data_IF_291902380289
#
_entry.id   IF_291902380289
#
_cell.length_a   1.000
_cell.length_b   1.000
_cell.length_c   1.000
_cell.angle_alpha   90.00
_cell.angle_beta   90.00
_cell.angle_gamma   90.00
#
_symmetry.space_group_name_H-M   'P 1'
#
loop_
_entity.id
_entity.type
_entity.pdbx_description
1 polymer ?
#
# COMPACT_ATOMS: atom_id res chain seq x y z
N UNK A 1 -12.06 8.60 -18.56
CA UNK A 1 -11.74 8.39 -19.78
C UNK A 1 -11.83 9.06 -20.73
N UNK A 2 -11.13 8.68 -22.24
CA UNK A 2 -11.28 9.93 -23.08
C UNK A 2 -12.36 9.89 -24.15
N UNK A 3 -13.42 10.59 -23.53
CA UNK A 3 -14.57 11.03 -24.75
C UNK A 3 -16.28 11.39 -24.19
N UNK A 4 -16.90 11.78 -24.33
CA UNK A 4 -17.75 12.86 -23.64
C UNK A 4 -18.65 12.02 -22.72
N UNK A 5 -18.64 12.61 -21.79
CA UNK A 5 -19.55 12.85 -20.17
C UNK A 5 -21.35 13.35 -20.43
N UNK A 6 -22.13 12.64 -20.21
CA UNK A 6 -23.13 12.90 -20.53
C UNK A 6 -24.17 13.30 -19.24
N UNK A 7 -23.40 12.51 -18.46
CA UNK A 7 -24.18 12.69 -16.99
C UNK A 7 -23.21 12.00 -15.77
N UNK A 8 -23.16 12.84 -14.97
CA UNK A 8 -22.61 12.24 -13.64
C UNK A 8 -23.27 12.46 -12.48
N UNK A 9 -23.07 11.29 -11.08
CA UNK A 9 -23.37 11.57 -10.25
C UNK A 9 -22.52 11.05 -8.84
N UNK A 10 -22.50 11.52 -7.54
CA UNK A 10 -21.79 10.98 -6.63
C UNK A 10 -22.79 10.06 -5.95
N UNK A 11 -22.06 8.87 -5.23
CA UNK A 11 -22.84 8.36 -4.54
C UNK A 11 -23.44 8.53 -3.06
N UNK A 12 -24.48 8.98 -2.59
CA UNK A 12 -25.33 9.50 -1.30
C UNK A 12 -24.30 9.14 -0.28
N UNK A 13 -23.77 8.48 -0.08
CA UNK A 13 -22.68 7.88 0.84
C UNK A 13 -21.29 8.90 1.16
N UNK A 14 -20.87 8.82 -0.04
CA UNK A 14 -19.53 9.17 -0.48
C UNK A 14 -19.18 10.17 -1.60
N UNK A 15 -18.75 11.43 -1.46
CA UNK A 15 -18.51 12.43 -2.86
C UNK A 15 -17.40 11.88 -3.42
N UNK A 16 -16.60 10.73 -2.83
CA UNK A 16 -15.70 10.51 -3.76
C UNK A 16 -15.64 9.41 -4.62
N UNK A 17 -16.98 8.43 -4.41
CA UNK A 17 -17.45 7.66 -5.43
C UNK A 17 -18.53 7.90 -6.20
N UNK A 18 -17.96 7.77 -7.52
CA UNK A 18 -18.51 8.58 -8.40
C UNK A 18 -19.17 7.63 -9.87
N UNK A 19 -20.28 7.89 -10.74
CA UNK A 19 -21.05 7.65 -11.40
C UNK A 19 -20.71 8.11 -12.83
N UNK A 20 -20.33 7.68 -14.08
CA UNK A 20 -20.56 8.64 -15.02
C UNK A 20 -21.09 7.89 -16.48
N UNK A 21 -22.19 8.75 -16.88
CA UNK A 21 -22.43 8.48 -18.27
C UNK A 21 -22.11 8.65 -19.40
N UNK A 22 -21.57 8.06 -20.28
CA UNK A 22 -20.75 8.38 -21.26
C UNK A 22 -21.53 7.81 -22.88
N UNK A 23 -20.36 8.17 -23.82
CA UNK A 23 -20.78 7.63 -25.37
C UNK A 23 -20.85 5.61 -25.47
N UNK A 24 -20.07 5.10 -24.04
CA UNK A 24 -19.55 3.78 -24.38
C UNK A 24 -20.22 3.16 -22.96
N UNK A 25 -20.76 3.24 -22.48
CA UNK A 25 -21.72 3.16 -21.24
C UNK A 25 -21.67 4.14 -19.79
N UNK A 26 -21.35 3.15 -18.78
CA UNK A 26 -21.55 3.86 -17.66
C UNK A 26 -19.79 2.90 -16.87
N UNK A 27 -19.37 4.15 -16.40
CA UNK A 27 -18.18 3.69 -15.92
C UNK A 27 -18.47 4.29 -14.10
N UNK A 28 -17.55 3.59 -13.71
CA UNK A 28 -17.55 4.19 -12.02
C UNK A 28 -16.19 4.34 -11.37
N UNK A 29 -15.84 5.01 -10.66
CA UNK A 29 -14.33 4.65 -9.42
C UNK A 29 -15.12 5.10 -8.35
N UNK A 30 -14.34 4.09 -7.29
CA UNK A 30 -14.75 4.45 -5.73
C UNK A 30 -14.10 5.86 -5.25
N UNK A 31 -13.08 6.42 -5.95
CA UNK A 31 -11.61 7.36 -5.22
C UNK A 31 -11.81 8.40 -6.49
N UNK A 32 -12.62 9.33 -6.54
CA UNK A 32 -12.54 10.63 -7.41
C UNK A 32 -11.43 11.40 -7.13
N UNK A 33 -10.55 11.32 -5.71
CA UNK A 33 -10.02 12.28 -5.19
C UNK A 33 -8.61 11.68 -4.97
N UNK A 34 -8.34 10.89 -5.80
CA UNK A 34 -7.16 10.05 -6.10
C UNK A 34 -5.81 10.54 -6.72
N UNK A 35 -4.52 10.63 -6.60
CA UNK A 35 -3.51 10.96 -7.53
C UNK A 35 -4.03 10.47 -9.24
N UNK A 36 -4.12 9.08 -9.12
CA UNK A 36 -4.35 8.75 -9.99
C UNK A 36 -5.78 8.51 -10.00
N UNK A 37 -6.61 8.66 -10.70
CA UNK A 37 -8.33 8.24 -10.94
C UNK A 37 -8.90 6.93 -11.77
N UNK A 38 -8.84 5.55 -11.26
CA UNK A 38 -9.12 4.33 -11.84
C UNK A 38 -10.26 4.47 -12.40
N UNK A 39 -10.35 4.08 -13.53
CA UNK A 39 -12.56 4.20 -14.00
C UNK A 39 -12.93 2.53 -14.44
N UNK A 40 -13.11 2.14 -13.38
CA UNK A 40 -13.74 1.08 -14.47
C UNK A 40 -15.16 1.07 -14.93
N UNK A 41 -15.78 0.02 -16.24
CA UNK A 41 -16.45 0.30 -17.29
C UNK A 41 -17.12 -0.97 -16.99
N UNK A 42 -18.71 -1.07 -16.76
CA UNK A 42 -19.39 -2.11 -16.47
C UNK A 42 -20.02 -2.15 -14.79
N UNK A 43 -21.06 -1.25 -14.90
CA UNK A 43 -21.47 -1.63 -13.60
C UNK A 43 -22.78 -2.45 -13.50
N UNK A 44 -22.44 -3.58 -14.33
CA UNK A 44 -23.89 -4.33 -14.54
C UNK A 44 -24.23 -3.50 -15.69
N UNK A 45 -24.17 -2.87 -16.28
CA UNK A 45 -25.20 -2.17 -17.40
C UNK A 45 -24.40 -2.22 -19.07
N UNK A 46 -25.09 -2.37 -20.11
CA UNK A 46 -24.80 -2.87 -21.55
C UNK A 46 -23.78 -1.62 -21.90
N UNK A 47 -22.68 -1.74 -22.79
CA UNK A 47 -21.83 -0.82 -23.29
C UNK A 47 -22.51 0.16 -24.36
N UNK A 48 -23.59 0.91 -23.55
CA UNK A 48 -23.93 1.73 -24.99
C UNK A 48 -24.14 2.92 -24.19
N UNK A 49 -24.32 4.07 -25.32
CA UNK A 49 -24.81 5.71 -24.79
C UNK A 49 -25.55 5.66 -23.75
N UNK A 50 -24.94 6.14 -22.54
CA UNK A 50 -26.38 6.87 -21.51
C UNK A 50 -26.14 7.95 -21.30
N UNK A 51 -27.34 8.71 -21.13
CA UNK A 51 -27.62 10.21 -21.41
C UNK A 51 -28.23 10.86 -20.09
N UNK A 52 -29.09 9.89 -19.09
CA UNK A 52 -28.86 10.08 -17.66
C UNK A 52 -28.93 8.90 -17.07
N UNK A 53 -28.32 9.26 -15.52
CA UNK A 53 -28.69 8.36 -14.41
C UNK A 53 -29.38 9.18 -13.24
N UNK A 54 -30.09 8.02 -12.93
CA UNK A 54 -31.14 8.34 -11.72
C UNK A 54 -31.08 7.79 -10.41
N UNK A 55 -30.55 7.94 -9.30
CA UNK A 55 -30.28 6.84 -8.02
C UNK A 55 -31.61 7.26 -7.27
N UNK A 56 -32.19 5.85 -7.02
CA UNK A 56 -33.16 5.73 -5.34
C UNK A 56 -32.15 4.81 -4.48
N UNK A 57 -32.29 5.93 -3.66
CA UNK A 57 -31.05 5.61 -2.53
C UNK A 57 -31.65 4.65 -1.73
N UNK A 58 -32.82 4.40 -1.60
CA UNK A 58 -33.59 3.19 -0.42
C UNK A 58 -32.98 2.18 -0.74
N UNK A 59 -32.70 1.59 -1.93
CA UNK A 59 -32.26 0.04 -2.58
C UNK A 59 -30.75 0.18 -3.36
N UNK A 60 -30.29 1.84 -3.27
CA UNK A 60 -29.15 1.72 -4.25
C UNK A 60 -29.06 1.30 -5.91
N UNK A 61 -30.24 1.33 -6.03
CA UNK A 61 -30.88 1.25 -7.53
C UNK A 61 -30.35 2.48 -8.46
N UNK A 62 -29.30 2.42 -9.57
CA UNK A 62 -29.51 3.19 -10.43
C UNK A 62 -30.04 3.11 -11.95
N UNK A 63 -31.02 3.92 -11.88
CA UNK A 63 -31.40 3.90 -13.51
C UNK A 63 -30.59 4.48 -14.41
N UNK A 64 -30.76 4.22 -15.70
CA UNK A 64 -30.06 4.60 -17.06
C UNK A 64 -30.73 4.96 -18.15
N UNK A 65 -30.96 6.08 -18.14
CA UNK A 65 -31.55 6.14 -19.74
C UNK A 65 -30.24 6.00 -20.51
N UNK A 66 -30.99 4.83 -21.60
CA UNK A 66 -29.84 4.31 -22.73
C UNK A 66 -30.47 4.84 -24.28
N UNK A 67 -29.32 5.21 -25.10
CA UNK A 67 -29.68 5.62 -26.60
C UNK A 67 -30.22 4.91 -27.26
N UNK A 68 -31.64 4.41 -27.56
CA UNK A 68 -31.92 2.88 -28.70
C UNK A 68 -32.47 1.89 -27.83
N UNK A 69 -31.96 1.78 -26.65
CA UNK A 69 -32.46 0.54 -25.79
C UNK A 69 -33.36 0.73 -24.72
N UNK A 70 -34.05 1.76 -24.42
CA UNK A 70 -34.83 2.63 -23.07
C UNK A 70 -34.36 2.25 -21.98
N UNK A 71 -35.02 2.25 -21.02
CA UNK A 71 -34.13 2.58 -19.59
C UNK A 71 -33.70 1.10 -18.61
N UNK A 72 -32.46 1.22 -18.49
CA UNK A 72 -31.53 -0.41 -17.79
C UNK A 72 -31.54 -0.18 -16.46
N UNK A 73 -31.58 -0.66 -15.60
CA UNK A 73 -30.91 -0.61 -14.20
C UNK A 73 -30.46 -1.10 -13.57
N UNK A 74 -28.93 -1.05 -12.58
CA UNK A 74 -28.21 -1.45 -11.73
C UNK A 74 -28.39 -1.17 -10.40
N UNK A 75 -27.60 -2.45 -9.20
CA UNK A 75 -27.44 -1.26 -8.37
C UNK A 75 -25.95 -1.05 -8.32
N UNK A 76 -25.95 -0.20 -7.52
CA UNK A 76 -25.09 0.44 -7.23
C UNK A 76 -24.02 0.62 -5.40
N UNK A 77 -23.85 -0.15 -5.29
CA UNK A 77 -23.45 -0.12 -3.26
C UNK A 77 -22.10 0.81 -3.46
N UNK A 78 -22.29 1.28 -1.86
CA UNK A 78 -21.30 2.05 -1.44
C UNK A 78 -19.60 1.11 -1.37
N UNK A 79 -19.09 1.37 -1.66
CA UNK A 79 -17.58 0.25 -1.85
C UNK A 79 -16.37 1.97 -1.51
N UNK A 80 -16.25 1.97 -0.25
CA UNK A 80 -15.02 2.92 0.16
C UNK A 80 -13.87 2.48 -0.27
N UNK A 81 -13.18 3.36 -0.86
CA UNK A 81 -11.33 3.20 -1.17
C UNK A 81 -10.83 2.39 0.22
N UNK A 82 -9.75 1.28 -0.04
CA UNK A 82 -8.51 0.67 0.95
C UNK A 82 -7.75 1.33 1.00
N UNK A 83 -7.18 2.27 1.67
CA UNK A 83 -5.78 2.69 1.98
C UNK A 83 -4.92 1.79 2.22
N UNK A 84 -4.40 0.48 1.60
CA UNK A 84 -2.96 -0.08 2.05
C UNK A 84 -2.09 1.25 2.02
N UNK A 85 -1.73 1.17 3.74
CA UNK A 85 0.02 1.99 3.20
C UNK A 85 1.34 0.86 2.87
N UNK A 86 1.82 1.54 1.72
CA UNK A 86 2.55 0.03 1.26
C UNK A 86 3.93 0.35 2.08
N UNK A 87 3.79 -0.93 3.10
CA UNK A 87 5.06 -0.64 3.78
C UNK A 87 6.31 -1.23 3.32
N UNK A 88 6.69 -0.10 2.31
CA UNK A 88 8.47 -0.66 1.96
C UNK A 88 9.24 -1.33 3.54
N UNK A 89 9.48 -2.09 2.82
CA UNK A 89 10.68 -3.21 3.55
C UNK A 89 11.72 -1.98 3.83
N UNK A 90 12.57 -2.50 5.04
CA UNK A 90 13.46 -1.62 5.58
C UNK A 90 14.61 -2.23 4.35
N UNK A 91 15.56 -1.57 3.85
CA UNK A 91 16.37 -1.77 2.87
C UNK A 91 17.80 -1.92 2.87
N UNK A 92 18.10 -2.40 4.40
CA UNK A 92 19.27 -2.43 5.43
C UNK A 92 20.00 -3.34 4.98
N UNK A 93 21.27 -3.79 4.55
CA UNK A 93 21.80 -4.98 4.70
C UNK A 93 22.99 -4.86 5.66
N UNK A 94 23.03 -5.75 6.56
CA UNK A 94 24.31 -6.73 7.73
C UNK A 94 25.12 -7.26 6.96
N UNK A 95 26.13 -6.92 6.85
CA UNK A 95 27.80 -7.58 6.86
C UNK A 95 28.47 -7.41 7.60
N UNK A 96 30.18 -8.30 7.10
CA UNK A 96 30.01 -9.62 6.62
C UNK A 96 29.35 -10.21 7.78
N UNK A 97 29.02 -11.65 6.66
CA UNK A 97 27.92 -12.82 7.53
C UNK A 97 28.36 -13.88 6.63
N UNK A 98 29.60 -15.22 7.66
CA UNK A 98 29.90 -14.99 8.93
C UNK A 98 30.53 -13.56 9.54
N UNK A 99 30.44 -12.94 11.05
CA UNK A 99 31.49 -11.86 10.94
C UNK A 99 32.41 -12.23 12.03
N UNK A 100 33.43 -11.64 12.10
CA UNK A 100 34.49 -11.58 13.31
C UNK A 100 34.54 -10.41 14.31
N UNK A 101 34.99 -9.68 13.65
CA UNK A 101 35.25 -8.15 14.81
C UNK A 101 34.42 -7.34 14.58
N UNK A 102 33.87 -6.93 13.42
CA UNK A 102 32.78 -5.65 13.20
C UNK A 102 31.76 -6.05 12.33
N UNK A 103 30.38 -5.50 12.20
CA UNK A 103 29.35 -5.33 11.56
C UNK A 103 29.68 -4.47 10.62
N UNK A 104 29.13 -4.00 9.43
CA UNK A 104 29.08 -2.93 8.62
C UNK A 104 27.47 -2.95 8.28
N UNK A 105 27.24 -2.21 7.87
CA UNK A 105 25.20 -1.38 7.92
C UNK A 105 25.44 -0.48 6.54
N UNK A 106 24.67 -0.92 5.00
CA UNK A 106 24.96 -0.33 3.95
C UNK A 106 22.42 0.14 4.38
N UNK A 107 23.07 1.56 4.39
CA UNK A 107 21.51 2.00 4.39
C UNK A 107 21.94 3.27 3.46
N UNK A 108 21.05 3.55 3.07
CA UNK A 108 20.52 4.78 1.94
C UNK A 108 19.68 5.89 2.18
N UNK A 109 19.05 5.81 3.26
CA UNK A 109 18.03 6.64 3.48
C UNK A 109 17.92 6.89 4.96
N UNK A 110 18.07 5.94 5.87
CA UNK A 110 17.57 5.82 7.38
C UNK A 110 19.07 6.16 8.10
N UNK A 111 18.85 7.74 8.94
CA UNK A 111 19.72 8.09 10.01
C UNK A 111 20.01 7.46 11.34
N UNK A 112 18.90 7.21 11.67
CA UNK A 112 19.04 6.53 13.52
C UNK A 112 18.57 5.51 13.82
N UNK A 113 19.38 4.61 13.40
CA UNK A 113 19.11 3.06 13.47
C UNK A 113 19.55 2.54 14.88
N UNK A 114 18.74 1.52 15.69
CA UNK A 114 18.78 1.05 16.39
C UNK A 114 19.11 -0.94 16.34
N UNK A 115 20.51 -0.86 16.18
CA UNK A 115 20.89 -2.66 16.42
C UNK A 115 21.00 -2.98 17.43
N UNK A 116 20.17 -4.38 17.33
CA UNK A 116 19.86 -5.33 18.45
C UNK A 116 20.60 -6.65 18.33
N UNK A 117 21.64 -6.74 18.87
CA UNK A 117 22.09 -8.74 18.83
C UNK A 117 21.54 -9.48 19.79
N UNK A 118 20.78 -10.39 19.14
CA UNK A 118 20.00 -11.52 20.32
C UNK A 118 20.89 -12.54 20.05
N UNK A 119 20.44 -13.75 20.73
CA UNK A 119 21.07 -14.95 21.03
C UNK A 119 19.61 -15.58 20.35
N UNK A 120 20.43 -17.17 20.24
CA UNK A 120 18.90 -17.82 19.64
C UNK A 120 17.43 -18.21 20.71
N UNK A 121 18.41 -17.94 21.93
CA UNK A 121 17.35 -17.97 23.20
C UNK A 121 16.37 -16.82 23.35
N UNK A 122 16.84 -15.64 22.61
CA UNK A 122 16.13 -14.40 22.89
C UNK A 122 16.81 -13.43 23.59
N UNK A 123 18.00 -13.89 24.19
CA UNK A 123 18.56 -12.62 25.61
C UNK A 123 19.67 -11.47 24.11
N UNK A 124 18.99 -10.06 24.63
CA UNK A 124 19.38 -9.21 24.39
C UNK A 124 21.34 -9.36 24.94
N UNK A 125 22.14 -9.12 23.86
CA UNK A 125 23.89 -9.12 24.01
C UNK A 125 24.09 -7.99 23.49
N UNK A 126 23.73 -7.68 22.63
CA UNK A 126 24.25 -5.81 22.27
C UNK A 126 22.94 -5.17 21.74
N UNK A 127 23.12 -4.08 22.26
CA UNK A 127 22.17 -2.53 21.86
C UNK A 127 22.92 -1.42 21.59
N UNK A 128 22.81 -1.12 20.35
CA UNK A 128 23.69 0.49 19.76
C UNK A 128 22.84 0.89 19.09
N UNK A 129 22.75 2.56 19.36
CA UNK A 129 21.95 3.29 18.33
C UNK A 129 23.01 3.68 17.61
N UNK A 130 23.18 3.74 16.09
CA UNK A 130 24.02 4.01 15.57
C UNK A 130 23.04 5.22 14.64
N UNK A 131 23.99 6.38 14.80
CA UNK A 131 24.14 7.88 14.22
C UNK A 131 24.82 8.34 13.40
N UNK A 132 24.77 7.76 11.98
CA UNK A 132 25.54 7.57 10.73
C UNK A 132 27.08 6.96 11.03
N UNK A 133 27.34 6.11 11.96
CA UNK A 133 27.89 5.10 11.90
C UNK A 133 27.68 4.07 11.05
N UNK A 134 28.74 3.27 10.40
CA UNK A 134 28.31 2.51 9.38
C UNK A 134 28.83 1.00 9.69
N UNK A 135 29.29 1.54 11.35
CA UNK A 135 30.05 0.15 11.81
C UNK A 135 29.85 -0.12 13.45
N UNK A 136 29.78 -1.55 13.80
CA UNK A 136 29.40 -1.99 14.86
C UNK A 136 30.14 -2.88 15.62
N UNK A 137 31.04 -2.89 16.58
CA UNK A 137 31.93 -3.45 17.11
C UNK A 137 31.30 -4.90 18.25
N UNK A 138 32.19 -6.06 17.48
CA UNK A 138 31.00 -7.20 17.82
C UNK A 138 32.13 -8.15 18.45
N UNK A 139 33.22 -7.45 18.50
CA UNK A 139 34.87 -8.20 19.24
C UNK A 139 34.88 -8.70 20.56
N UNK A 140 34.02 -8.50 21.51
CA UNK A 140 33.77 -8.13 22.51
C UNK A 140 32.57 -9.74 22.89
N UNK A 141 31.87 -9.78 21.60
CA UNK A 141 31.15 -11.46 21.92
C UNK A 141 31.43 -12.48 20.87
N UNK A 142 30.93 -13.86 21.67
CA UNK A 142 31.52 -14.93 21.65
C UNK A 142 30.98 -15.42 20.13
N UNK A 143 31.61 -16.44 20.22
CA UNK A 143 31.69 -17.21 18.47
C UNK A 143 30.39 -17.87 18.77
N UNK A 144 29.72 -18.23 17.86
CA UNK A 144 28.31 -18.32 18.03
C UNK A 144 26.98 -17.83 16.71
N UNK A 145 25.72 -18.34 16.91
CA UNK A 145 24.76 -18.20 15.86
C UNK A 145 23.96 -16.71 17.17
N UNK A 146 23.43 -15.55 15.70
CA UNK A 146 23.15 -14.44 16.47
C UNK A 146 21.68 -14.50 15.85
N UNK A 147 20.71 -13.21 15.76
CA UNK A 147 19.78 -12.60 15.74
C UNK A 147 20.05 -11.30 15.81
N UNK A 148 20.22 -10.65 14.56
CA UNK A 148 20.74 -9.23 14.28
C UNK A 148 19.49 -8.56 13.83
N UNK A 149 18.47 -7.58 15.04
CA UNK A 149 17.80 -6.76 14.62
C UNK A 149 17.88 -5.30 14.22
N UNK A 150 17.62 -4.93 13.32
CA UNK A 150 18.15 -3.60 12.65
C UNK A 150 16.39 -2.73 12.98
N UNK A 151 16.37 -1.86 13.72
CA UNK A 151 14.95 -1.19 14.26
C UNK A 151 15.11 0.66 13.76
N UNK A 152 14.35 0.89 12.35
CA UNK A 152 14.17 2.39 12.35
C UNK A 152 13.12 3.24 12.93
N UNK A 153 12.64 4.55 12.59
CA UNK A 153 11.01 4.88 12.30
C UNK A 153 10.40 4.28 11.80
N UNK A 154 10.65 3.66 10.52
CA UNK A 154 9.66 3.39 9.90
C UNK A 154 9.75 1.71 9.40
N UNK A 155 10.80 1.15 10.30
CA UNK A 155 10.48 -0.21 10.16
C UNK A 155 11.67 -1.33 10.78
N UNK A 156 11.56 -2.48 10.73
CA UNK A 156 12.31 -3.09 11.65
C UNK A 156 12.57 -4.40 10.81
N UNK A 157 13.96 -5.39 10.40
CA UNK A 157 14.62 -5.75 9.71
C UNK A 157 14.99 -7.02 10.53
N UNK A 158 15.10 -8.01 10.35
CA UNK A 158 16.15 -9.20 11.28
C UNK A 158 16.57 -10.05 10.96
N UNK A 159 17.76 -10.09 10.47
CA UNK A 159 18.84 -11.01 9.75
C UNK A 159 19.62 -12.43 10.93
N UNK A 160 19.51 -13.63 10.11
CA UNK A 160 20.62 -14.23 11.34
C UNK A 160 21.84 -13.95 10.60
N UNK A 161 23.00 -14.12 12.14
CA UNK A 161 23.62 -13.49 11.79
C UNK A 161 25.33 -14.65 12.99
N UNK A 162 26.13 -14.68 12.20
CA UNK A 162 26.79 -16.41 12.63
C UNK A 162 28.49 -15.41 12.83
N UNK A 163 28.78 -15.33 14.03
CA UNK A 163 30.12 -14.68 14.12
C UNK A 163 31.00 -15.94 14.83
N UNK A 164 32.06 -15.67 13.91
CA UNK A 164 33.33 -16.89 13.71
C UNK A 164 34.49 -15.94 13.68
N UNK A 165 35.69 -16.53 14.34
CA UNK A 165 36.81 -16.01 14.69
C UNK A 165 38.26 -16.75 13.95
#
# INVERSE_FOLDING_TARGET
PDMPVRWAMYHPQSARQVMLATELGVWTTNDAGADEVIWTQDAGMPNVRVDMLQMRESDNTVLAATHGRGLMYCTWDYNPPVFIPEKRPLEISIYPNPASNYLRFNNTEEKNLKLELLTLDGRLVLEKILLEEEEADISHLSEGTYVARLISEHGSRSEKLIIQR
#
